data_IF_517303914409
#
_entry.id   IF_517303914409
#
_cell.length_a   1.000
_cell.length_b   1.000
_cell.length_c   1.000
_cell.angle_alpha   90.00
_cell.angle_beta   90.00
_cell.angle_gamma   90.00
#
_symmetry.space_group_name_H-M   'P 1'
#
loop_
_entity.id
_entity.type
_entity.pdbx_description
1 polymer ?
#
# COMPACT_ATOMS: atom_id res chain seq x y z
N UNK A 1 -7.21 8.97 15.59
CA UNK A 1 -7.31 9.21 14.51
C UNK A 1 -8.09 8.16 14.23
N UNK A 2 -9.44 8.80 13.87
CA UNK A 2 -10.86 7.39 12.81
C UNK A 2 -10.02 7.26 11.75
N UNK A 3 -10.82 6.03 11.54
CA UNK A 3 -10.74 5.32 9.64
C UNK A 3 -10.38 6.29 8.71
N UNK A 4 -10.95 7.42 8.19
CA UNK A 4 -10.98 8.33 7.61
C UNK A 4 -9.88 9.31 7.38
N UNK A 5 -9.47 9.73 8.79
CA UNK A 5 -8.15 10.47 8.60
C UNK A 5 -7.00 9.63 8.50
N UNK A 6 -6.81 8.02 8.52
CA UNK A 6 -6.06 7.12 8.43
C UNK A 6 -5.47 7.06 7.08
N UNK A 7 -6.94 6.99 6.43
CA UNK A 7 -6.77 7.08 4.76
C UNK A 7 -6.24 8.35 4.02
N UNK A 8 -7.13 9.26 4.54
CA UNK A 8 -6.37 10.35 4.10
C UNK A 8 -4.49 10.74 4.00
N UNK A 9 -4.13 10.59 5.32
CA UNK A 9 -2.62 10.71 5.57
C UNK A 9 -1.81 9.49 4.71
N UNK A 10 -2.57 8.51 4.68
CA UNK A 10 -1.74 7.83 3.74
C UNK A 10 -1.71 8.06 2.66
N UNK A 11 -3.10 8.42 1.37
CA UNK A 11 -2.61 8.65 0.41
C UNK A 11 -2.11 10.24 0.24
N UNK A 12 -1.83 11.08 0.89
CA UNK A 12 -0.90 12.13 0.68
C UNK A 12 0.25 11.39 1.08
N UNK A 13 0.90 10.56 2.08
CA UNK A 13 2.34 10.30 1.91
C UNK A 13 2.95 9.70 1.14
N UNK A 14 1.92 8.86 0.07
CA UNK A 14 2.41 8.14 -0.95
C UNK A 14 2.45 8.45 -2.34
N UNK A 15 1.25 9.08 -2.78
CA UNK A 15 1.17 9.95 -4.24
C UNK A 15 1.71 11.79 -4.00
N UNK A 16 2.84 11.84 -4.86
CA UNK A 16 3.29 12.96 -4.90
C UNK A 16 4.48 13.51 -3.91
N UNK A 17 4.95 12.87 -3.30
CA UNK A 17 5.50 12.61 -2.09
C UNK A 17 7.02 12.22 -2.10
N UNK A 18 7.32 12.08 -2.77
CA UNK A 18 8.86 11.41 -3.30
C UNK A 18 9.01 10.48 -2.43
N UNK A 19 8.31 9.74 -2.03
CA UNK A 19 7.91 7.87 -1.80
C UNK A 19 6.99 7.28 -2.48
N UNK A 20 7.40 5.97 -2.86
CA UNK A 20 7.16 5.55 -3.80
C UNK A 20 5.95 3.85 -2.43
N UNK A 21 4.97 3.87 -3.23
CA UNK A 21 4.53 2.44 -2.51
C UNK A 21 4.63 1.35 -3.99
N UNK A 22 5.33 0.40 -3.84
CA UNK A 22 5.01 -0.86 -4.57
C UNK A 22 4.58 -2.29 -4.17
N UNK A 23 3.38 -2.60 -4.63
CA UNK A 23 3.07 -4.19 -4.23
C UNK A 23 3.78 -5.54 -5.06
N UNK A 24 4.46 -5.67 -4.16
CA UNK A 24 4.73 -7.05 -5.30
C UNK A 24 3.42 -8.35 -5.27
N UNK A 25 2.99 -8.96 -5.99
CA UNK A 25 2.64 -10.39 -5.93
C UNK A 25 3.29 -11.10 -6.99
N UNK A 26 3.20 -12.23 -6.33
CA UNK A 26 4.26 -13.43 -6.97
C UNK A 26 5.84 -12.52 -7.75
N UNK A 27 5.21 -13.12 -9.28
CA UNK A 27 6.04 -12.25 -10.15
C UNK A 27 6.22 -10.93 -10.50
N UNK A 28 5.00 -10.34 -10.35
CA UNK A 28 4.81 -9.04 -10.64
C UNK A 28 4.75 -7.84 -9.06
N UNK A 29 4.88 -6.62 -9.63
CA UNK A 29 5.66 -5.68 -9.19
C UNK A 29 4.84 -4.44 -9.60
N UNK A 30 3.90 -3.72 -8.90
CA UNK A 30 2.96 -3.18 -8.99
C UNK A 30 3.49 -1.52 -8.53
N UNK A 31 3.85 -0.68 -9.50
CA UNK A 31 4.10 0.62 -9.11
C UNK A 31 2.98 1.90 -8.53
N UNK A 32 2.67 1.59 -7.55
CA UNK A 32 1.12 2.83 -7.29
C UNK A 32 1.62 4.56 -7.41
N UNK A 33 0.66 4.93 -8.32
CA UNK A 33 0.61 6.31 -8.93
C UNK A 33 -0.69 6.98 -8.34
N UNK A 34 -1.64 6.34 -8.04
CA UNK A 34 -2.79 7.35 -7.62
C UNK A 34 -3.27 6.38 -6.32
N UNK A 35 -3.90 7.39 -5.53
CA UNK A 35 -4.54 6.22 -4.19
C UNK A 35 -5.82 7.19 -4.16
N UNK A 36 -6.83 6.52 -4.10
CA UNK A 36 -8.50 7.41 -4.00
C UNK A 36 -9.07 6.53 -3.20
N UNK A 37 -9.74 7.47 -2.16
CA UNK A 37 -10.68 7.13 -1.21
C UNK A 37 -12.10 7.09 -1.62
N UNK A 38 -12.87 5.90 -1.79
CA UNK A 38 -14.26 5.82 -1.96
C UNK A 38 -14.85 5.67 -0.45
N UNK A 39 -16.18 6.01 -0.66
CA UNK A 39 -17.17 5.63 -0.15
C UNK A 39 -18.10 4.31 -0.55
N UNK A 40 -18.78 3.25 -0.31
CA UNK A 40 -19.72 2.21 -0.46
C UNK A 40 -21.26 3.39 -0.22
N UNK A 41 -21.59 3.38 -1.50
CA UNK A 41 -23.34 4.20 -1.18
C UNK A 41 -24.19 3.93 -1.47
N UNK A 42 -23.87 2.34 -2.09
CA UNK A 42 -25.44 1.39 -1.79
C UNK A 42 -24.18 -0.16 -1.78
N UNK A 43 -25.67 -0.88 -2.58
CA UNK A 43 -25.45 -2.26 -2.57
C UNK A 43 -24.82 -3.18 -3.62
N UNK A 44 -25.08 -2.53 -4.44
CA UNK A 44 -24.28 -2.46 -6.19
C UNK A 44 -22.79 -2.29 -6.36
N UNK A 45 -21.88 -1.70 -5.70
CA UNK A 45 -20.68 -2.02 -5.12
C UNK A 45 -20.18 -3.45 -4.91
N UNK A 46 -19.44 -4.00 -6.00
CA UNK A 46 -18.68 -4.76 -5.95
C UNK A 46 -18.19 -5.76 -4.72
N UNK A 47 -17.85 -4.55 -3.89
CA UNK A 47 -17.10 -4.79 -2.55
C UNK A 47 -17.58 -5.13 -1.64
N UNK A 48 -17.89 -6.64 -1.57
CA UNK A 48 -18.71 -7.06 -0.32
C UNK A 48 -18.88 -6.84 1.08
N UNK A 49 -17.37 -7.15 1.18
CA UNK A 49 -16.65 -6.85 2.42
C UNK A 49 -16.96 -5.37 3.06
N UNK A 50 -17.61 -4.64 3.08
CA UNK A 50 -17.57 -3.28 3.23
C UNK A 50 -19.24 -2.90 3.57
N UNK A 51 -18.73 -2.49 4.68
CA UNK A 51 -20.82 -1.87 5.08
C UNK A 51 -20.74 -0.81 3.97
N UNK A 52 -22.37 -0.61 3.57
CA UNK A 52 -22.57 0.92 3.10
C UNK A 52 -22.70 1.70 3.94
N UNK A 53 -22.02 3.34 3.87
CA UNK A 53 -21.30 4.26 4.53
C UNK A 53 -19.95 4.15 4.88
N UNK A 54 -18.86 3.44 4.64
CA UNK A 54 -17.63 3.08 4.94
C UNK A 54 -16.90 3.01 3.62
N UNK A 55 -15.83 3.38 4.35
CA UNK A 55 -14.51 3.80 2.67
C UNK A 55 -13.67 3.00 2.83
N UNK A 56 -12.95 2.92 1.49
CA UNK A 56 -12.27 1.82 1.11
C UNK A 56 -11.23 2.66 0.40
N UNK A 57 -9.76 1.77 -0.05
CA UNK A 57 -9.11 2.27 -0.70
C UNK A 57 -8.93 2.05 -2.45
N UNK A 58 -9.08 3.19 -3.19
CA UNK A 58 -8.93 2.59 -5.09
C UNK A 58 -7.59 3.09 -5.16
N UNK A 59 -6.76 1.75 -5.79
CA UNK A 59 -5.57 2.30 -6.13
C UNK A 59 -5.43 1.91 -7.32
N UNK A 60 -5.03 2.79 -8.13
CA UNK A 60 -4.04 2.58 -9.51
C UNK A 60 -2.75 2.46 -9.83
N UNK A 61 -2.09 1.68 -10.23
CA UNK A 61 -1.02 1.14 -10.42
C UNK A 61 -0.02 0.71 -11.57
N UNK A 62 1.01 0.67 -11.79
CA UNK A 62 1.63 0.06 -13.26
C UNK A 62 2.42 -0.89 -13.11
N UNK A 63 2.19 -1.67 -13.68
CA UNK A 63 2.71 -2.99 -13.99
C UNK A 63 4.36 -2.73 -14.44
N UNK A 64 5.49 -3.63 -14.26
CA UNK A 64 6.38 -3.81 -15.40
C UNK A 64 6.68 -3.45 -17.03
N UNK A 65 5.52 -3.53 -17.18
CA UNK A 65 5.18 -3.26 -18.58
C UNK A 65 4.91 -2.25 -18.87
N UNK A 66 4.65 -1.20 -18.17
CA UNK A 66 3.67 -0.01 -18.07
C UNK A 66 1.91 -0.55 -18.39
N UNK A 67 1.60 -1.69 -18.14
CA UNK A 67 0.10 -1.37 -17.96
C UNK A 67 -0.48 -1.19 -16.43
N UNK A 68 -1.41 -0.63 -16.41
CA UNK A 68 -2.55 0.28 -15.62
C UNK A 68 -3.11 -1.03 -15.34
N UNK A 69 -3.27 -1.14 -14.02
CA UNK A 69 -4.16 -2.54 -12.46
C UNK A 69 -4.74 -1.32 -12.19
N UNK A 70 -6.03 -1.62 -11.83
CA UNK A 70 -6.91 -0.98 -10.62
C UNK A 70 -7.05 -1.82 -9.44
N UNK A 71 -6.55 -1.47 -8.16
CA UNK A 71 -6.25 -2.68 -7.05
C UNK A 71 -7.51 -1.70 -5.96
N UNK A 72 -8.72 -2.38 -5.96
CA UNK A 72 -9.28 -2.44 -4.50
C UNK A 72 -9.39 -2.67 -3.42
N UNK A 73 -8.54 -2.04 -2.08
CA UNK A 73 -8.29 -2.72 -1.25
C UNK A 73 -9.23 -2.50 0.19
N UNK A 74 -9.37 -3.06 1.40
CA UNK A 74 -9.83 -2.74 2.45
C UNK A 74 -9.01 -3.30 3.76
N UNK A 75 -8.25 -2.42 3.19
CA UNK A 75 -6.93 -2.38 4.28
C UNK A 75 -7.20 -2.11 5.63
N UNK A 76 -6.31 -3.34 6.93
CA UNK A 76 -7.50 -2.74 7.98
C UNK A 76 -6.61 -1.24 8.67
N UNK A 77 -7.13 -0.28 9.22
CA UNK A 77 -6.36 0.96 10.06
C UNK A 77 -4.83 0.41 10.74
N UNK A 78 -5.01 -0.60 10.77
CA UNK A 78 -3.72 -1.29 11.51
C UNK A 78 -2.56 -1.48 10.34
N UNK A 79 -2.70 -1.81 9.41
CA UNK A 79 -1.77 -1.76 8.59
C UNK A 79 -1.62 -0.67 7.83
N UNK A 80 -2.70 0.14 7.65
CA UNK A 80 -2.26 1.54 7.07
C UNK A 80 -1.30 2.12 7.94
N UNK A 81 -1.57 2.45 8.96
CA UNK A 81 -0.70 2.89 10.25
C UNK A 81 0.73 2.18 10.40
N UNK A 82 0.81 1.05 10.14
CA UNK A 82 2.39 0.44 9.62
C UNK A 82 2.87 1.00 8.55
N UNK A 83 2.42 1.03 7.77
CA UNK A 83 2.55 1.91 6.58
C UNK A 83 2.97 3.24 6.30
N UNK A 84 2.10 3.83 7.53
CA UNK A 84 2.70 5.31 7.57
C UNK A 84 3.94 5.29 8.84
N UNK A 85 3.70 4.68 9.82
CA UNK A 85 5.04 4.01 10.12
C UNK A 85 6.78 4.30 9.54
N UNK A 86 6.70 3.00 8.49
CA UNK A 86 7.32 2.37 7.87
C UNK A 86 8.06 3.41 7.17
N UNK A 87 6.77 4.48 6.73
CA UNK A 87 7.34 5.64 5.73
C UNK A 87 8.18 6.60 6.75
N UNK A 88 7.57 7.11 7.78
CA UNK A 88 8.59 7.72 7.90
C UNK A 88 10.39 7.07 8.32
N UNK A 89 10.55 6.06 9.18
CA UNK A 89 11.61 5.08 8.82
C UNK A 89 12.69 5.27 7.68
N UNK A 90 11.94 4.80 6.64
CA UNK A 90 12.25 5.01 5.00
C UNK A 90 12.78 6.45 4.52
N UNK A 91 12.14 7.45 4.90
CA UNK A 91 12.40 8.96 4.36
C UNK A 91 13.59 8.99 5.50
N UNK A 92 13.49 8.79 6.58
CA UNK A 92 14.95 8.96 7.84
C UNK A 92 16.06 8.20 7.25
N UNK A 93 16.07 7.24 6.67
CA UNK A 93 16.74 6.12 6.47
C UNK A 93 17.53 6.58 4.50
N UNK A 94 16.77 7.56 4.06
CA UNK A 94 16.89 8.48 2.76
C UNK A 94 16.89 6.99 1.73
N UNK A 95 15.70 6.13 2.05
CA UNK A 95 15.19 5.13 0.95
C UNK A 95 13.92 6.20 0.48
N UNK A 96 13.29 5.81 -0.95
CA UNK A 96 12.73 6.86 -1.55
C UNK A 96 10.97 5.64 -1.86
N UNK A 97 11.52 4.62 -1.50
CA UNK A 97 10.64 3.29 -1.74
C UNK A 97 9.60 2.43 -0.74
N UNK A 98 8.92 2.05 -0.06
CA UNK A 98 8.57 1.22 0.56
C UNK A 98 7.62 0.02 -0.90
N UNK A 99 8.11 -1.21 -0.04
CA UNK A 99 7.87 -2.45 -0.97
C UNK A 99 7.04 -3.61 -0.19
N UNK A 100 5.95 -3.54 -0.16
CA UNK A 100 4.68 -4.99 0.34
C UNK A 100 4.90 -5.96 -0.59
N UNK A 101 4.85 -7.07 0.45
CA UNK A 101 4.38 -8.24 -0.42
C UNK A 101 3.53 -9.23 0.73
N UNK A 102 3.25 -10.22 0.22
CA UNK A 102 2.65 -11.13 0.85
C UNK A 102 3.53 -12.51 1.15
N UNK A 103 3.39 -12.78 2.38
CA UNK A 103 4.14 -13.56 3.01
C UNK A 103 3.63 -15.12 1.93
N UNK A 104 4.26 -16.29 1.41
CA UNK A 104 3.21 -17.20 0.90
C UNK A 104 2.93 -18.10 2.28
N UNK A 105 3.80 -18.09 3.19
CA UNK A 105 3.53 -19.36 4.27
C UNK A 105 2.03 -18.62 5.62
N UNK A 106 2.01 -17.31 5.70
CA UNK A 106 1.10 -16.99 6.23
C UNK A 106 -0.11 -16.00 5.96
N UNK A 107 -0.08 -15.59 4.60
CA UNK A 107 -0.68 -14.48 3.83
C UNK A 107 -0.86 -13.66 4.51
N UNK A 108 0.56 -13.07 5.36
CA UNK A 108 0.61 -11.77 6.18
C UNK A 108 1.30 -10.96 4.84
N UNK A 109 0.93 -9.39 5.15
CA UNK A 109 1.62 -8.04 4.81
C UNK A 109 3.08 -8.44 5.57
N UNK A 110 3.79 -8.03 4.77
CA UNK A 110 5.43 -8.06 4.54
C UNK A 110 5.81 -6.71 3.95
N UNK A 111 6.87 -5.98 4.37
CA UNK A 111 6.69 -4.70 4.47
C UNK A 111 8.26 -4.22 4.57
N UNK A 112 9.17 -3.97 3.17
CA UNK A 112 10.26 -3.35 3.03
C UNK A 112 10.63 -2.55 2.41
N UNK A 113 11.68 -1.32 2.86
CA UNK A 113 12.33 -0.21 2.07
C UNK A 113 13.20 -0.34 1.73
N UNK A 114 13.79 0.20 -0.05
CA UNK A 114 14.94 0.69 -0.50
C UNK A 114 15.00 1.36 -1.69
N UNK A 115 15.82 1.77 -2.34
CA UNK A 115 16.02 2.67 -3.56
C UNK A 115 15.60 2.03 -4.42
N UNK A 116 14.39 3.03 -5.42
CA UNK A 116 14.55 2.31 -6.85
C UNK A 116 15.36 1.39 -7.28
N UNK A 117 16.21 0.05 -7.87
CA UNK A 117 16.80 0.15 -8.54
C UNK A 117 17.65 -0.77 -7.75
N UNK A 118 17.61 -1.30 -6.78
CA UNK A 118 18.40 -1.91 -5.45
C UNK A 118 17.73 -3.26 -5.36
N UNK A 119 18.04 -4.11 -6.61
CA UNK A 119 18.14 -5.59 -6.15
C UNK A 119 18.61 -5.98 -5.44
N UNK A 120 17.87 -6.40 -4.32
CA UNK A 120 18.47 -7.63 -2.99
C UNK A 120 19.67 -7.29 -2.97
N UNK A 121 20.48 -6.78 -1.92
CA UNK A 121 21.42 -6.59 -1.04
C UNK A 121 20.79 -6.66 0.53
N UNK A 122 20.00 -7.77 0.79
CA UNK A 122 20.19 -8.11 2.41
C UNK A 122 20.06 -7.18 3.01
N UNK A 123 18.27 -6.88 3.50
CA UNK A 123 17.88 -5.80 4.66
C UNK A 123 16.58 -6.53 5.30
N UNK A 124 17.18 -6.31 6.83
CA UNK A 124 16.50 -7.12 7.89
C UNK A 124 14.94 -7.01 7.62
N UNK A 125 14.60 -8.32 8.13
CA UNK A 125 13.32 -8.26 7.64
C UNK A 125 12.58 -8.17 9.22
N UNK A 126 11.89 -6.82 9.00
CA UNK A 126 10.97 -6.60 10.48
C UNK A 126 9.42 -7.32 10.21
N UNK A 127 9.32 -8.31 11.38
CA UNK A 127 8.27 -9.16 11.23
C UNK A 127 7.10 -8.10 11.99
N UNK A 128 5.58 -7.71 11.91
CA UNK A 128 4.59 -7.74 12.00
C UNK A 128 4.05 -9.10 12.47
N UNK A 129 3.16 -9.03 13.66
CA UNK A 129 2.32 -9.88 13.98
C UNK A 129 0.76 -9.76 13.65
#
# INVERSE_FOLDING_TARGET
>A
MNKLEIMEKFMYTFVGNGLHLIIKEQDNSYLIHTIEIMQKVDETCIVEEIPVGDYFLHMVAVDKNGQEASIICNWSPELLKNLLESSKIAKEAGCSSIIMFKEPLTNSWMITFGKPGEQREKTQTTYVI
#
